data_IF_168101620850
#
_entry.id   IF_168101620850
#
_cell.length_a   1.000
_cell.length_b   1.000
_cell.length_c   1.000
_cell.angle_alpha   90.00
_cell.angle_beta   90.00
_cell.angle_gamma   90.00
#
_symmetry.space_group_name_H-M   'P 1'
#
loop_
_entity.id
_entity.type
_entity.pdbx_description
1 polymer ?
#
# COMPACT_ATOMS: atom_id res chain seq x y z
N UNK A 1 -0.21 -13.76 -17.59
CA UNK A 1 0.20 -13.28 -16.61
C UNK A 1 0.30 -11.94 -16.29
N UNK A 2 -0.53 -11.51 -15.04
CA UNK A 2 -0.55 -9.56 -14.91
C UNK A 2 0.63 -9.61 -14.06
N UNK A 3 1.14 -8.61 -14.22
CA UNK A 3 2.62 -7.89 -14.50
C UNK A 3 2.54 -7.36 -12.57
N UNK A 4 2.98 -8.04 -11.33
CA UNK A 4 2.87 -7.61 -10.22
C UNK A 4 3.05 -5.96 -10.02
N UNK A 5 3.04 -4.77 -10.81
CA UNK A 5 3.24 -3.89 -10.48
C UNK A 5 2.12 -2.81 -10.17
N UNK A 6 2.23 -2.07 -8.77
CA UNK A 6 1.32 -1.59 -8.17
C UNK A 6 1.65 -0.13 -7.73
N UNK A 7 1.24 0.50 -7.09
CA UNK A 7 1.55 1.91 -6.27
C UNK A 7 0.61 2.07 -4.71
N UNK A 8 1.43 3.23 -4.37
CA UNK A 8 1.22 3.55 -3.01
C UNK A 8 0.29 5.00 -2.89
N UNK A 9 -0.69 5.33 -2.41
CA UNK A 9 -2.04 5.55 -2.76
C UNK A 9 -1.95 7.13 -3.24
N UNK A 10 -0.53 7.50 -2.69
CA UNK A 10 -0.68 9.45 -2.71
C UNK A 10 -0.12 9.96 -3.96
N UNK A 11 -0.94 11.15 -4.51
CA UNK A 11 -0.31 11.29 -6.16
C UNK A 11 -0.03 12.65 -6.27
N UNK A 12 0.84 13.77 -6.93
CA UNK A 12 0.61 14.90 -7.16
C UNK A 12 -0.71 15.26 -8.10
N UNK A 13 -1.49 14.52 -8.42
CA UNK A 13 -2.34 14.52 -9.59
C UNK A 13 -3.24 16.02 -9.10
N UNK A 14 -3.74 16.90 -10.10
CA UNK A 14 -4.12 18.24 -9.71
C UNK A 14 -6.21 17.58 -9.68
N UNK A 15 -6.18 17.04 -10.72
CA UNK A 15 -7.57 16.72 -11.05
C UNK A 15 -8.03 15.16 -10.51
N UNK A 16 -9.44 14.84 -10.26
CA UNK A 16 -9.38 13.29 -10.30
C UNK A 16 -9.26 12.38 -11.53
N UNK A 17 -9.84 13.27 -12.52
CA UNK A 17 -9.53 12.33 -13.72
C UNK A 17 -8.08 11.71 -13.74
N UNK A 18 -7.13 12.78 -14.09
CA UNK A 18 -5.99 12.24 -14.27
C UNK A 18 -5.36 11.16 -12.90
N UNK A 19 -5.50 11.64 -11.47
CA UNK A 19 -5.13 10.61 -10.77
C UNK A 19 -5.78 9.31 -10.96
N UNK A 20 -7.27 9.29 -11.52
CA UNK A 20 -7.92 7.78 -11.59
C UNK A 20 -6.99 6.99 -13.14
N UNK A 21 -7.18 7.56 -14.13
CA UNK A 21 -6.14 7.71 -15.22
C UNK A 21 -5.19 6.78 -14.71
N UNK A 22 -4.39 7.78 -14.37
CA UNK A 22 -2.84 7.11 -13.96
C UNK A 22 -2.97 5.99 -12.62
N UNK A 23 -3.85 5.62 -12.25
CA UNK A 23 -4.08 4.37 -11.60
C UNK A 23 -4.28 3.28 -12.22
N UNK A 24 -5.03 3.44 -12.74
CA UNK A 24 -5.73 2.70 -13.72
C UNK A 24 -5.03 2.01 -15.36
N UNK A 25 -3.89 2.62 -14.94
CA UNK A 25 -2.78 2.18 -15.79
C UNK A 25 -2.22 0.83 -15.56
N UNK A 26 -2.04 1.32 -14.36
CA UNK A 26 -1.34 -0.32 -13.43
C UNK A 26 -2.06 -1.25 -13.67
N UNK A 27 -1.01 -2.43 -13.78
CA UNK A 27 -1.41 -3.64 -13.88
C UNK A 27 -2.20 -4.50 -12.71
N UNK A 28 -1.99 -3.86 -11.12
CA UNK A 28 -2.66 -3.50 -10.49
C UNK A 28 -3.57 -2.13 -9.63
N UNK A 29 -4.70 -1.93 -10.45
CA UNK A 29 -5.03 -0.62 -9.99
C UNK A 29 -5.35 -0.17 -8.43
N UNK A 30 -4.58 0.67 -8.01
CA UNK A 30 -5.19 1.22 -6.66
C UNK A 30 -6.11 2.73 -6.57
N UNK A 31 -6.83 2.57 -5.59
CA UNK A 31 -7.54 3.96 -5.38
C UNK A 31 -6.67 5.00 -4.85
N UNK A 32 -6.19 5.98 -5.78
CA UNK A 32 -5.46 7.11 -5.61
C UNK A 32 -6.11 7.58 -4.25
N UNK A 33 -5.23 8.37 -3.61
CA UNK A 33 -5.40 9.75 -2.81
C UNK A 33 -4.69 10.84 -2.99
N UNK A 34 -5.93 12.05 -3.50
CA UNK A 34 -5.15 13.36 -3.74
C UNK A 34 -4.74 14.05 -2.69
N UNK A 35 -3.66 14.61 -3.09
CA UNK A 35 -3.31 15.69 -2.06
C UNK A 35 -3.34 16.95 -2.75
N UNK A 36 -4.73 17.87 -3.07
CA UNK A 36 -4.96 18.85 -3.95
C UNK A 36 -4.41 20.13 -3.12
N UNK A 37 -4.63 19.62 -1.31
CA UNK A 37 -3.61 20.98 -0.62
C UNK A 37 -3.84 19.84 1.00
N UNK A 38 -3.01 20.42 1.44
CA UNK A 38 -2.32 19.33 2.76
C UNK A 38 -3.85 19.15 3.56
N UNK A 39 -4.81 19.30 3.39
CA UNK A 39 -6.00 18.44 3.41
C UNK A 39 -7.19 17.06 3.49
N UNK A 40 -6.24 16.85 2.40
CA UNK A 40 -6.57 15.15 1.98
C UNK A 40 -5.31 14.13 2.03
N UNK A 41 -4.44 14.12 3.52
CA UNK A 41 -3.84 12.88 3.68
C UNK A 41 -4.52 11.39 4.75
N UNK A 42 -4.24 10.81 4.50
CA UNK A 42 -4.68 9.45 5.20
C UNK A 42 -5.57 9.69 5.93
N UNK A 43 -4.96 10.64 7.41
CA UNK A 43 -6.12 10.56 8.06
C UNK A 43 -7.21 11.34 8.29
N UNK A 44 -7.24 12.54 6.98
CA UNK A 44 -8.63 13.22 7.00
C UNK A 44 -9.74 12.17 6.24
N UNK A 45 -9.18 11.59 5.65
CA UNK A 45 -9.74 10.41 4.83
C UNK A 45 -10.63 9.43 5.61
N UNK A 46 -10.11 8.73 6.93
CA UNK A 46 -10.44 8.24 8.09
C UNK A 46 -11.61 9.06 8.77
N UNK A 47 -11.28 10.04 9.01
CA UNK A 47 -12.17 10.91 9.80
C UNK A 47 -13.87 11.41 8.51
N UNK A 48 -13.42 11.61 7.80
CA UNK A 48 -14.71 11.37 6.72
C UNK A 48 -14.45 11.16 5.46
N UNK A 49 -14.62 9.88 5.50
CA UNK A 49 -14.68 8.70 4.60
C UNK A 49 -15.39 9.08 3.08
N UNK A 50 -16.58 9.92 3.43
CA UNK A 50 -17.64 10.58 2.25
C UNK A 50 -16.90 11.17 1.58
N UNK A 51 -15.39 11.75 1.79
CA UNK A 51 -15.13 13.06 1.07
C UNK A 51 -13.72 12.20 -0.33
N UNK A 52 -13.50 11.20 -0.22
CA UNK A 52 -12.73 10.21 -1.22
C UNK A 52 -13.03 10.82 -2.73
N UNK A 53 -12.48 11.86 -2.65
CA UNK A 53 -12.59 12.76 -4.31
C UNK A 53 -12.55 11.77 -5.44
N UNK A 54 -12.12 10.85 -5.57
CA UNK A 54 -11.32 9.53 -6.94
C UNK A 54 -12.54 8.17 -6.24
N UNK A 55 -12.99 8.09 -5.38
CA UNK A 55 -13.90 7.29 -5.09
C UNK A 55 -15.05 7.00 -6.48
N UNK A 56 -15.54 8.31 -6.26
CA UNK A 56 -16.70 7.93 -7.51
C UNK A 56 -16.19 7.67 -9.21
N UNK A 57 -15.19 8.24 -9.72
CA UNK A 57 -14.35 8.23 -10.46
C UNK A 57 -13.69 6.59 -10.99
N UNK A 58 -13.08 6.27 -9.64
CA UNK A 58 -12.52 5.39 -9.85
C UNK A 58 -13.50 3.83 -9.58
N UNK A 59 -14.45 3.87 -9.03
CA UNK A 59 -15.54 2.71 -9.39
C UNK A 59 -16.25 2.84 -10.48
N UNK A 60 -16.51 3.62 -11.19
CA UNK A 60 -17.30 4.14 -12.09
C UNK A 60 -17.08 2.76 -13.37
N UNK A 61 -16.36 1.91 -13.33
CA UNK A 61 -16.27 0.86 -14.08
C UNK A 61 -15.56 -0.14 -13.34
N UNK A 62 -16.02 -1.47 -13.89
CA UNK A 62 -15.04 -2.42 -13.00
C UNK A 62 -14.23 -3.07 -13.30
N UNK A 63 -13.15 -3.66 -12.33
CA UNK A 63 -12.15 -4.06 -12.34
C UNK A 63 -11.72 -5.29 -13.13
N UNK A 64 -11.00 -5.58 -13.76
CA UNK A 64 -10.74 -7.24 -14.76
C UNK A 64 -9.38 -7.53 -13.89
N UNK A 65 -9.32 -8.33 -13.12
CA UNK A 65 -8.40 -8.89 -12.29
C UNK A 65 -8.65 -7.84 -10.83
N UNK A 66 -6.87 -7.94 -10.72
CA UNK A 66 -6.84 -7.65 -8.71
C UNK A 66 -7.01 -5.84 -8.66
N UNK A 67 -7.22 -5.58 -8.06
CA UNK A 67 -7.56 -4.22 -7.16
C UNK A 67 -6.90 -4.27 -5.70
N UNK A 68 -6.54 -3.10 -5.55
CA UNK A 68 -5.85 -2.66 -4.42
C UNK A 68 -6.30 -1.51 -3.88
N UNK A 69 -6.15 -1.49 -2.36
CA UNK A 69 -7.19 -0.44 -1.21
C UNK A 69 -5.83 -0.51 -0.60
N UNK A 70 -5.46 0.64 0.20
CA UNK A 70 -4.82 1.35 0.76
C UNK A 70 -5.55 2.26 2.24
N UNK A 71 -5.25 2.14 3.08
CA UNK A 71 -5.62 2.92 4.52
C UNK A 71 -4.22 2.71 5.26
N UNK A 72 -4.39 3.95 6.54
CA UNK A 72 -3.76 3.83 7.87
C UNK A 72 -4.21 2.53 8.39
N UNK A 73 -2.79 2.18 8.85
CA UNK A 73 -3.26 1.05 9.95
C UNK A 73 -3.32 1.48 11.35
N UNK A 74 -4.09 0.69 12.30
CA UNK A 74 -4.02 0.95 13.41
C UNK A 74 -3.37 1.35 14.47
N UNK A 75 -2.53 1.16 14.68
CA UNK A 75 -1.11 1.56 15.33
C UNK A 75 -0.83 3.09 15.13
N UNK A 76 -0.59 3.05 14.01
CA UNK A 76 -0.41 4.87 13.04
C UNK A 76 -1.43 5.53 13.88
N UNK A 77 -2.73 5.22 13.49
CA UNK A 77 -3.84 5.85 13.80
C UNK A 77 -4.07 6.29 15.19
N UNK A 78 -3.85 5.46 16.13
CA UNK A 78 -4.46 5.46 17.32
C UNK A 78 -2.90 6.60 18.37
N UNK A 79 -1.67 6.51 17.46
CA UNK A 79 -0.54 7.59 17.75
C UNK A 79 -0.99 9.00 16.95
N UNK A 80 -1.50 9.16 15.85
CA UNK A 80 -1.41 10.26 15.22
C UNK A 80 -3.04 10.78 15.70
N UNK A 81 -3.68 10.61 16.19
CA UNK A 81 -5.18 10.65 17.00
C UNK A 81 -5.41 10.94 18.43
N UNK A 82 -4.27 10.34 18.83
CA UNK A 82 -4.54 9.94 20.42
C UNK A 82 -5.83 9.19 20.58
N UNK A 83 -6.04 8.22 20.16
CA UNK A 83 -7.60 7.22 20.29
C UNK A 83 -7.50 5.85 20.71
N UNK A 84 -8.36 5.63 21.13
CA UNK A 84 -8.28 3.90 21.76
C UNK A 84 -8.30 2.82 20.53
N UNK A 85 -7.31 1.85 20.73
CA UNK A 85 -7.98 0.50 19.49
C UNK A 85 -9.33 0.12 18.80
N UNK A 86 -10.10 0.72 20.27
CA UNK A 86 -11.85 0.46 19.28
C UNK A 86 -12.02 1.51 18.51
N UNK A 87 -11.89 2.56 18.82
CA UNK A 87 -12.01 4.10 17.93
C UNK A 87 -11.49 3.61 16.93
N UNK A 88 -10.13 3.39 16.79
CA UNK A 88 -9.22 2.88 15.71
C UNK A 88 -9.72 2.34 14.59
N UNK A 89 -10.08 1.19 15.11
CA UNK A 89 -10.98 -0.14 14.54
C UNK A 89 -11.86 0.45 13.52
N UNK A 90 -12.69 1.02 14.70
CA UNK A 90 -14.34 1.61 14.48
C UNK A 90 -13.92 2.89 12.85
N UNK A 91 -13.07 3.56 12.99
CA UNK A 91 -12.89 4.78 11.71
C UNK A 91 -12.18 4.10 10.84
N UNK A 92 -11.13 2.88 11.15
CA UNK A 92 -10.51 2.00 9.76
C UNK A 92 -11.83 1.26 8.60
N UNK A 93 -12.54 0.37 9.73
CA UNK A 93 -13.88 -0.01 9.35
C UNK A 93 -14.54 0.84 8.70
N UNK A 94 -15.30 1.88 8.98
CA UNK A 94 -15.92 3.24 8.51
C UNK A 94 -15.50 3.73 7.22
N UNK A 95 -13.98 3.66 7.22
CA UNK A 95 -13.52 3.84 5.53
C UNK A 95 -13.37 2.86 4.89
N UNK A 96 -13.09 1.92 5.47
CA UNK A 96 -13.23 0.24 4.72
C UNK A 96 -14.36 -0.16 3.79
N UNK A 97 -15.71 0.03 4.29
CA UNK A 97 -17.01 -0.26 4.15
C UNK A 97 -17.42 0.54 3.47
N UNK A 98 -17.69 1.81 3.01
CA UNK A 98 -17.30 3.17 2.52
C UNK A 98 -16.48 2.40 0.93
N UNK A 99 -15.59 2.08 0.67
CA UNK A 99 -15.02 1.47 -0.34
C UNK A 99 -14.83 -0.03 -1.14
N UNK A 100 -15.31 -0.46 -0.34
CA UNK A 100 -15.61 -2.19 -0.37
C UNK A 100 -16.96 -2.29 -1.16
N UNK A 101 -17.65 -1.54 -0.46
CA UNK A 101 -19.34 -1.61 -0.83
C UNK A 101 -19.04 -1.42 -2.28
N UNK A 102 -18.12 -0.30 -2.94
CA UNK A 102 -18.35 0.30 -4.18
C UNK A 102 -17.23 -0.42 -5.26
N UNK A 103 -16.32 -1.16 -4.94
CA UNK A 103 -15.36 -1.97 -5.35
C UNK A 103 -15.70 -2.69 -6.44
N UNK A 104 -16.17 -3.38 -7.18
CA UNK A 104 -16.92 -4.08 -8.23
C UNK A 104 -15.33 -4.64 -9.39
N UNK A 105 -14.74 -5.62 -8.61
CA UNK A 105 -13.36 -6.22 -9.15
C UNK A 105 -14.11 -7.86 -9.92
N UNK A 106 -13.30 -8.34 -10.92
CA UNK A 106 -13.45 -9.69 -11.16
C UNK A 106 -12.62 -10.76 -10.25
N UNK A 107 -11.53 -10.06 -10.30
CA UNK A 107 -10.42 -10.71 -9.10
C UNK A 107 -10.19 -10.66 -7.93
N UNK A 108 -9.05 -10.59 -7.27
CA UNK A 108 -8.80 -10.67 -6.03
C UNK A 108 -8.56 -9.24 -5.59
N UNK A 109 -9.13 -8.60 -4.72
CA UNK A 109 -8.71 -7.25 -3.88
C UNK A 109 -7.70 -7.59 -2.80
N UNK A 110 -6.72 -6.60 -3.20
CA UNK A 110 -5.78 -6.50 -1.89
C UNK A 110 -5.68 -5.41 -0.88
N UNK A 111 -6.00 -5.72 -0.02
CA UNK A 111 -5.60 -4.57 1.63
C UNK A 111 -4.90 -4.16 1.73
N UNK A 112 -3.55 -3.26 1.87
CA UNK A 112 -2.43 -2.40 2.70
C UNK A 112 -3.36 -1.84 4.05
N UNK A 113 -2.27 -2.11 5.30
CA UNK A 113 -2.36 -1.02 6.33
C UNK A 113 -1.14 -0.48 6.31
N UNK A 114 -1.25 0.90 6.35
CA UNK A 114 0.37 1.54 6.61
C UNK A 114 0.38 2.13 8.24
N UNK A 115 1.67 1.06 8.73
CA UNK A 115 2.52 1.22 9.88
C UNK A 115 3.53 1.53 9.63
N UNK A 116 3.78 3.22 9.25
CA UNK A 116 4.98 3.86 9.33
C UNK A 116 6.08 3.52 10.43
N UNK A 117 5.78 3.39 11.73
CA UNK A 117 5.85 3.56 12.98
C UNK A 117 5.72 2.22 14.01
N UNK A 118 5.51 1.44 13.45
CA UNK A 118 5.12 -0.66 13.65
C UNK A 118 7.16 -0.94 14.67
N UNK A 119 6.92 -1.18 15.80
CA UNK A 119 7.67 -1.63 16.07
C UNK A 119 7.72 -3.28 16.86
N UNK A 120 9.40 -3.82 17.27
CA UNK A 120 8.92 -5.46 17.58
C UNK A 120 7.65 -5.37 18.43
N UNK A 121 7.93 -3.89 19.77
CA UNK A 121 7.21 -4.61 20.62
C UNK A 121 5.85 -4.32 20.71
N UNK A 122 5.36 -4.25 19.61
CA UNK A 122 3.49 -3.20 19.27
C UNK A 122 2.82 -4.54 18.93
N UNK A 123 3.93 -6.02 17.93
CA UNK A 123 3.25 -6.64 16.96
C UNK A 123 2.17 -7.46 17.67
N UNK A 124 2.36 -8.22 18.76
CA UNK A 124 1.14 -8.79 19.30
C UNK A 124 -0.38 -7.95 19.26
N UNK A 125 0.33 -6.90 19.98
CA UNK A 125 -1.61 -6.13 19.80
C UNK A 125 -2.06 -5.93 18.30
N UNK A 126 -0.55 -5.36 17.88
CA UNK A 126 -0.91 -5.06 15.80
C UNK A 126 -1.82 -6.32 15.69
N UNK A 127 -1.03 -7.32 15.68
CA UNK A 127 -2.05 -8.43 14.75
C UNK A 127 -3.23 -9.13 15.28
N UNK A 128 -3.69 -8.52 16.76
CA UNK A 128 -5.09 -8.40 17.20
C UNK A 128 -5.85 -7.50 16.49
N UNK A 129 -5.50 -6.59 16.33
CA UNK A 129 -6.24 -5.25 15.80
C UNK A 129 -6.01 -5.71 14.33
N UNK A 130 -5.40 -5.82 13.52
CA UNK A 130 -5.13 -6.43 12.11
C UNK A 130 -6.38 -7.46 11.61
N UNK A 131 -6.22 -8.37 12.51
CA UNK A 131 -6.89 -9.34 12.25
C UNK A 131 -8.23 -9.10 12.34
N UNK A 132 -8.60 -8.37 13.56
CA UNK A 132 -10.07 -7.94 13.24
C UNK A 132 -10.79 -7.08 12.52
N UNK A 133 -9.61 -6.04 11.55
CA UNK A 133 -10.15 -5.02 10.46
C UNK A 133 -10.08 -6.62 9.03
N UNK A 134 -8.68 -7.14 8.74
CA UNK A 134 -8.72 -7.97 7.82
C UNK A 134 -9.81 -8.88 7.74
N UNK A 135 -10.44 -9.44 8.25
CA UNK A 135 -11.47 -10.81 8.86
C UNK A 135 -12.81 -9.97 8.62
N UNK A 136 -12.93 -8.73 8.45
CA UNK A 136 -14.47 -8.00 7.95
C UNK A 136 -14.12 -7.86 6.34
N UNK A 137 -13.21 -7.93 5.60
CA UNK A 137 -12.97 -8.05 4.42
C UNK A 137 -12.33 -9.24 3.37
N UNK A 138 -13.30 -9.66 1.94
CA UNK A 138 -12.74 -10.30 1.50
C UNK A 138 -11.72 -10.00 0.68
N UNK A 139 -10.14 -9.96 1.38
CA UNK A 139 -9.27 -9.51 0.34
C UNK A 139 -7.58 -10.23 0.89
N UNK A 140 -6.67 -10.19 0.03
CA UNK A 140 -5.36 -10.42 0.58
C UNK A 140 -4.89 -9.47 1.61
N UNK A 141 -4.17 -9.91 3.05
CA UNK A 141 -3.68 -8.66 3.82
C UNK A 141 -2.26 -8.68 3.34
N UNK A 142 -2.60 -7.48 3.39
CA UNK A 142 -1.15 -6.99 3.62
C UNK A 142 -0.65 -5.65 4.23
N UNK A 143 0.71 -5.21 4.61
CA UNK A 143 0.97 -4.59 5.60
C UNK A 143 1.77 -3.65 5.42
N UNK A 144 2.43 -2.32 5.28
CA UNK A 144 2.84 -1.62 4.25
C UNK A 144 3.80 -0.61 5.88
N UNK A 145 5.01 -0.10 5.84
CA UNK A 145 5.66 -0.19 6.35
C UNK A 145 7.09 0.63 5.50
N UNK A 146 6.97 1.64 5.86
CA UNK A 146 8.58 2.70 5.40
C UNK A 146 9.32 3.19 6.43
N UNK A 147 8.98 2.14 8.13
CA UNK A 147 10.16 2.72 9.19
C UNK A 147 10.99 1.36 8.94
N UNK A 148 11.64 1.24 10.03
CA UNK A 148 12.08 -0.37 10.79
C UNK A 148 11.25 -1.33 10.52
N UNK A 149 11.41 -2.20 9.72
CA UNK A 149 10.54 -3.21 9.21
C UNK A 149 10.42 -4.24 10.59
N UNK A 150 9.72 -4.27 11.42
CA UNK A 150 10.15 -5.61 12.58
C UNK A 150 9.90 -7.33 11.42
N UNK A 151 10.88 -7.22 10.63
CA UNK A 151 10.51 -8.59 9.66
C UNK A 151 10.37 -9.81 10.25
N UNK A 152 11.15 -10.48 11.73
CA UNK A 152 11.07 -11.77 11.99
C UNK A 152 8.94 -11.78 12.46
N UNK A 153 9.16 -10.68 13.25
CA UNK A 153 7.36 -11.03 13.76
C UNK A 153 6.47 -11.13 12.42
N UNK A 154 6.91 -10.04 11.29
CA UNK A 154 5.90 -9.68 10.18
C UNK A 154 5.99 -11.06 9.66
N UNK A 155 6.77 -11.90 9.28
CA UNK A 155 7.03 -13.48 9.36
C UNK A 155 6.35 -14.53 9.79
N UNK A 156 6.05 -14.45 10.90
CA UNK A 156 5.37 -14.91 11.72
C UNK A 156 3.81 -15.02 11.99
N UNK A 157 3.40 -13.76 11.56
CA UNK A 157 2.38 -13.35 11.54
C UNK A 157 1.55 -14.09 10.80
N UNK A 158 0.57 -14.47 11.66
CA UNK A 158 -0.79 -15.49 10.49
C UNK A 158 -1.63 -14.66 9.93
N UNK A 159 -2.04 -13.59 10.40
CA UNK A 159 -2.64 -12.30 9.51
C UNK A 159 -2.05 -11.96 8.07
N UNK A 160 -0.87 -11.89 8.53
CA UNK A 160 -0.14 -10.98 7.13
C UNK A 160 0.09 -11.76 6.23
N UNK A 161 -0.58 -11.34 4.69
CA UNK A 161 -0.10 -12.14 3.24
C UNK A 161 1.15 -11.74 2.76
N UNK A 162 0.87 -10.17 3.09
CA UNK A 162 2.10 -9.54 2.07
C UNK A 162 2.79 -8.58 2.79
N UNK A 163 3.65 -8.29 2.67
CA UNK A 163 4.91 -7.69 3.65
C UNK A 163 5.42 -6.58 2.72
N UNK A 164 5.15 -5.14 2.41
CA UNK A 164 5.83 -4.15 1.65
C UNK A 164 6.46 -3.18 2.74
N UNK A 165 7.83 -2.48 2.41
CA UNK A 165 8.87 -1.71 2.73
C UNK A 165 9.97 -1.40 1.36
N UNK A 166 10.25 -0.42 2.01
CA UNK A 166 11.23 0.59 0.92
C UNK A 166 12.41 -0.71 1.05
N UNK A 167 12.56 -1.71 -0.15
CA UNK A 167 13.80 -2.56 -0.34
C UNK A 167 14.74 -1.76 -0.32
N UNK A 168 15.15 -0.62 -1.38
CA UNK A 168 16.64 0.26 -1.55
C UNK A 168 16.96 0.30 -0.28
N UNK A 169 15.90 0.97 1.14
CA UNK A 169 16.70 1.57 2.35
C UNK A 169 17.17 0.26 3.03
N UNK A 170 16.14 -0.77 3.18
CA UNK A 170 16.39 -1.77 3.97
C UNK A 170 16.95 -3.00 4.07
N UNK A 171 17.72 -2.95 2.85
CA UNK A 171 17.85 -4.53 1.99
C UNK A 171 18.62 -5.06 2.71
N UNK A 172 19.49 -4.51 3.81
CA UNK A 172 20.60 -5.18 4.83
C UNK A 172 19.20 -6.25 5.65
N UNK A 173 18.59 -5.49 5.79
CA UNK A 173 17.93 -6.45 7.26
C UNK A 173 16.64 -7.29 6.26
N UNK A 174 16.03 -6.86 5.34
CA UNK A 174 15.78 -8.13 4.44
C UNK A 174 16.13 -9.51 4.55
N UNK A 175 17.88 -8.96 3.96
CA UNK A 175 18.65 -10.26 3.40
C UNK A 175 18.94 -11.03 4.32
N UNK A 176 18.81 -10.39 5.59
CA UNK A 176 18.85 -11.60 7.05
C UNK A 176 17.70 -12.40 7.13
N UNK A 177 16.38 -11.39 6.90
CA UNK A 177 15.19 -12.04 7.23
C UNK A 177 14.19 -13.02 6.41
N UNK A 178 14.93 -12.33 5.04
CA UNK A 178 14.11 -13.52 3.65
C UNK A 178 14.30 -14.96 3.91
N UNK A 179 15.77 -15.42 4.36
CA UNK A 179 15.48 -16.99 4.56
C UNK A 179 13.83 -17.54 5.53
N UNK A 180 13.64 -16.86 6.41
CA UNK A 180 12.31 -17.15 7.32
C UNK A 180 10.96 -16.12 6.58
N UNK A 181 11.17 -15.89 5.30
CA UNK A 181 9.54 -15.67 4.58
C UNK A 181 8.81 -16.07 4.73
N UNK A 182 8.85 -17.62 4.79
CA UNK A 182 7.38 -18.18 5.33
C UNK A 182 6.33 -18.27 4.51
N UNK A 183 6.49 -18.43 3.02
CA UNK A 183 5.42 -18.59 2.29
C UNK A 183 4.70 -16.86 2.09
N UNK A 184 5.21 -16.22 2.79
CA UNK A 184 4.62 -14.22 2.62
C UNK A 184 5.26 -13.94 1.09
N UNK A 185 4.47 -13.48 0.74
CA UNK A 185 4.51 -12.37 -0.68
C UNK A 185 5.61 -11.32 -0.22
N UNK A 186 6.51 -10.61 -1.04
CA UNK A 186 6.81 -9.08 -0.35
C UNK A 186 6.35 -8.17 -1.90
N UNK A 187 5.97 -7.09 -1.34
CA UNK A 187 5.64 -6.16 -2.55
C UNK A 187 6.99 -5.00 -1.73
N UNK A 188 7.88 -5.66 -3.35
CA UNK A 188 9.12 -4.46 -2.98
C UNK A 188 9.06 -3.30 -3.41
N UNK A 189 9.82 -2.47 -2.61
CA UNK A 189 10.11 -0.93 -2.84
C UNK A 189 11.18 -0.47 -3.39
N UNK A 190 11.08 -0.34 -4.57
CA UNK A 190 12.15 -0.19 -5.39
C UNK A 190 12.64 1.30 -5.95
N UNK A 191 14.03 1.20 -6.09
CA UNK A 191 14.70 2.01 -6.98
C UNK A 191 15.04 1.91 -8.62
N UNK A 192 15.50 0.66 -8.26
CA UNK A 192 16.47 0.04 -9.08
C UNK A 192 15.90 -1.83 -8.80
N UNK A 193 16.33 -2.48 -10.35
CA UNK A 193 16.17 -4.06 -10.23
C UNK A 193 16.87 -4.82 -8.92
N UNK A 194 17.87 -3.90 -8.63
CA UNK A 194 18.89 -4.53 -7.50
C UNK A 194 18.33 -4.73 -6.21
N UNK A 195 17.58 -3.71 -6.20
CA UNK A 195 16.75 -3.88 -4.78
C UNK A 195 15.96 -4.90 -4.28
N UNK A 196 15.61 -6.09 -5.40
CA UNK A 196 14.73 -7.00 -5.58
C UNK A 196 15.88 -8.45 -5.32
N UNK A 197 16.03 -8.86 -4.04
CA UNK A 197 17.26 -9.94 -3.28
C UNK A 197 16.64 -11.18 -3.93
N UNK A 198 15.68 -11.42 -3.79
CA UNK A 198 15.02 -13.13 -4.13
C UNK A 198 13.35 -12.71 -4.35
N UNK A 199 12.95 -12.67 -5.64
CA UNK A 199 11.71 -12.55 -6.79
C UNK A 199 10.99 -13.52 -6.58
N UNK A 200 9.98 -13.80 -6.28
CA UNK A 200 8.86 -15.14 -5.93
C UNK A 200 7.82 -15.00 -6.94
N UNK A 201 7.23 -15.92 -7.54
CA UNK A 201 5.83 -15.61 -7.80
C UNK A 201 4.90 -15.01 -6.97
N UNK A 202 4.19 -14.16 -7.41
CA UNK A 202 3.20 -13.53 -6.60
C UNK A 202 4.17 -12.22 -5.69
N UNK A 203 4.95 -11.96 -5.57
CA UNK A 203 5.31 -10.89 -5.00
C UNK A 203 5.15 -9.63 -6.22
N UNK A 204 5.04 -8.51 -5.20
CA UNK A 204 4.70 -7.12 -5.90
C UNK A 204 5.84 -6.41 -6.14
N UNK A 205 5.80 -5.47 -7.08
CA UNK A 205 6.74 -4.12 -7.52
C UNK A 205 6.07 -2.82 -7.37
N UNK A 206 6.27 -1.99 -6.67
CA UNK A 206 6.10 -0.42 -5.92
C UNK A 206 7.09 0.44 -5.80
N UNK A 207 6.79 1.86 -5.88
CA UNK A 207 7.90 2.57 -5.24
C UNK A 207 8.10 2.04 -3.98
N UNK A 208 9.14 2.64 -3.04
CA UNK A 208 9.74 2.72 -1.78
C UNK A 208 8.59 3.33 -0.84
N UNK A 209 7.56 4.08 -1.28
CA UNK A 209 7.18 5.04 -0.20
C UNK A 209 5.90 5.89 -1.45
N UNK A 210 5.23 6.33 -0.75
CA UNK A 210 4.21 7.47 -1.87
C UNK A 210 4.94 7.90 -2.48
N UNK A 211 4.07 8.35 -3.71
CA UNK A 211 5.11 9.23 -4.22
C UNK A 211 4.39 10.98 -4.65
N UNK A 212 3.37 11.47 -3.57
CA UNK A 212 3.55 12.47 -3.44
C UNK A 212 4.26 13.49 -3.34
N UNK A 213 5.20 13.64 -2.38
CA UNK A 213 6.60 13.75 -1.40
C UNK A 213 7.63 13.44 -2.17
N UNK A 214 8.27 14.68 -3.00
CA UNK A 214 10.19 13.98 -3.17
C UNK A 214 10.68 13.81 -2.06
N UNK A 215 10.00 14.29 -0.46
CA UNK A 215 11.33 14.30 0.68
C UNK A 215 10.11 14.45 1.69
N UNK A 216 10.45 13.87 2.73
CA UNK A 216 9.75 13.27 3.79
C UNK A 216 9.53 14.07 4.60
N UNK A 217 10.30 15.54 4.02
CA UNK A 217 10.40 17.23 5.16
C UNK A 217 9.68 17.91 4.47
N UNK A 218 9.53 17.87 3.00
CA UNK A 218 9.41 18.95 1.89
C UNK A 218 8.24 18.75 1.63
N UNK A 219 7.63 20.39 1.25
CA UNK A 219 6.54 20.14 0.17
C UNK A 219 6.05 20.21 -1.06
N UNK A 220 7.58 19.79 -1.07
CA UNK A 220 8.01 19.27 -2.75
C UNK A 220 7.53 18.29 -2.72
N UNK A 221 5.88 18.56 -3.85
CA UNK A 221 5.47 17.33 -4.71
C UNK A 221 6.31 16.95 -5.60
N UNK A 222 6.69 15.51 -6.23
CA UNK A 222 6.58 14.99 -7.40
C UNK A 222 5.87 15.73 -8.60
N UNK A 223 6.35 16.15 -9.86
CA UNK A 223 5.71 16.41 -10.94
C UNK A 223 4.68 15.17 -11.92
N UNK A 224 3.77 15.25 -12.65
CA UNK A 224 3.03 14.14 -12.91
C UNK A 224 4.27 13.58 -14.19
N UNK A 225 4.67 14.15 -14.73
CA UNK A 225 6.14 13.29 -16.09
C UNK A 225 7.22 12.43 -14.69
N UNK A 226 7.39 12.55 -13.36
CA UNK A 226 8.06 12.37 -12.31
C UNK A 226 7.45 10.64 -12.16
N UNK A 227 6.10 10.95 -12.04
CA UNK A 227 5.17 9.74 -11.62
C UNK A 227 5.01 8.66 -13.11
N UNK A 228 5.09 9.23 -13.65
CA UNK A 228 5.13 8.63 -15.20
C UNK A 228 6.44 8.00 -15.34
N UNK A 229 7.91 8.34 -14.94
CA UNK A 229 8.62 8.09 -15.34
C UNK A 229 8.97 6.85 -14.19
N UNK A 230 8.91 6.88 -12.47
CA UNK A 230 8.44 5.76 -12.03
C UNK A 230 7.72 4.81 -12.14
N UNK A 231 6.57 4.78 -12.55
CA UNK A 231 5.78 3.97 -13.30
C UNK A 231 6.56 3.06 -14.62
N UNK A 232 7.16 3.96 -15.38
CA UNK A 232 8.14 3.29 -16.50
C UNK A 232 8.99 2.19 -15.84
N UNK A 233 9.64 2.93 -14.81
CA UNK A 233 10.31 2.10 -14.29
C UNK A 233 10.11 1.18 -13.62
N UNK A 234 9.50 1.20 -12.87
CA UNK A 234 8.54 -0.26 -12.31
C UNK A 234 8.45 -1.50 -13.27
N UNK A 235 7.17 -0.88 -14.50
CA UNK A 235 7.39 -1.91 -15.34
C UNK A 235 8.60 -2.69 -16.07
N UNK A 236 9.26 -1.84 -16.51
CA UNK A 236 11.03 -1.97 -17.13
C UNK A 236 11.41 -3.53 -15.36
N UNK A 237 11.37 -3.13 -14.61
CA UNK A 237 12.39 -3.86 -13.42
C UNK A 237 11.40 -5.04 -13.07
N UNK A 238 9.71 -5.33 -13.63
CA UNK A 238 9.06 -5.98 -13.76
C UNK A 238 8.85 -6.89 -14.48
N UNK A 239 9.26 -6.80 -15.68
CA UNK A 239 9.29 -7.02 -17.18
C UNK A 239 10.79 -8.24 -17.03
N UNK A 240 12.18 -7.37 -16.48
CA UNK A 240 13.08 -8.22 -16.27
C UNK A 240 12.79 -8.89 -15.45
N UNK A 241 12.27 -9.23 -14.04
CA UNK A 241 12.23 -10.30 -13.00
C UNK A 241 11.38 -11.57 -13.66
N UNK A 242 9.89 -10.65 -14.69
CA UNK A 242 9.33 -12.24 -14.95
C UNK A 242 9.80 -13.09 -16.41
N UNK A 243 11.11 -12.25 -16.82
CA UNK A 243 11.35 -12.67 -17.89
C UNK A 243 12.68 -13.68 -17.62
N UNK A 244 13.11 -13.81 -16.23
CA UNK A 244 13.93 -15.05 -15.90
C UNK A 244 13.56 -15.67 -15.32
N UNK A 245 14.24 -17.26 -16.68
CA UNK A 245 13.41 -18.72 -16.26
C UNK A 245 13.83 -19.20 -14.86
#
# INVERSE_FOLDING_TARGET
>A
MILPVTQIGSLPHHTVADAVTYSRKHPIPFLPERLVSNSEYMLSLVNDPGRLSCLDDFTKEPFVGQVKVQCIGPMALMREERCNAREAVGKIRTYLDTIFDRINATGQKILFLDEPGLSHTDTMLSEQLWSTIFDAYDATPGIHNCGKVPFEAMFQSEVVRIISFDASRYRQQAEQALPKRNGKRIAWGVKSIEDVLEFKPGDLITPPCGVAFKDKQASVLHTVPECEAIYSNLMDIATKLTAKP
#
